data_IF_153608255889
#
_entry.id   IF_153608255889
#
_cell.length_a   1.000
_cell.length_b   1.000
_cell.length_c   1.000
_cell.angle_alpha   90.00
_cell.angle_beta   90.00
_cell.angle_gamma   90.00
#
_symmetry.space_group_name_H-M   'P 1'
#
loop_
_entity.id
_entity.type
_entity.pdbx_description
1 polymer ?
#
# COMPACT_ATOMS: atom_id res chain seq x y z
N UNK A 1 29.30 66.55 2.23
CA UNK A 1 28.22 66.06 1.31
C UNK A 1 27.59 64.50 1.68
N UNK A 2 26.31 64.75 1.71
CA UNK A 2 25.26 63.33 1.98
C UNK A 2 26.08 62.21 2.65
N UNK A 3 24.94 61.89 4.06
CA UNK A 3 24.47 61.05 4.68
C UNK A 3 23.42 59.70 3.70
N UNK A 4 23.39 58.53 4.19
CA UNK A 4 22.26 57.72 4.07
C UNK A 4 22.34 56.33 3.68
N UNK A 5 22.04 55.27 3.61
CA UNK A 5 21.22 54.97 5.38
C UNK A 5 21.81 53.07 5.17
N UNK A 6 21.35 52.28 6.44
CA UNK A 6 20.21 52.29 7.18
C UNK A 6 19.81 51.21 7.05
N UNK A 7 19.65 50.38 7.39
CA UNK A 7 18.88 49.04 8.12
C UNK A 7 18.56 47.48 6.74
N UNK A 8 17.95 46.64 7.10
CA UNK A 8 17.24 45.98 7.61
C UNK A 8 17.79 44.46 8.14
N UNK A 9 17.22 44.52 9.66
CA UNK A 9 16.89 42.88 10.18
C UNK A 9 16.00 42.01 9.50
N UNK A 10 16.36 40.85 9.45
CA UNK A 10 15.34 39.52 9.61
C UNK A 10 15.50 38.43 10.71
N UNK A 11 14.88 38.57 11.60
CA UNK A 11 14.81 37.64 12.46
C UNK A 11 14.17 36.15 12.16
N UNK A 12 14.23 35.16 12.74
CA UNK A 12 13.96 34.13 12.39
C UNK A 12 12.83 33.37 12.12
N UNK A 13 13.06 32.47 10.71
CA UNK A 13 11.43 31.66 10.56
C UNK A 13 12.34 30.84 10.17
N UNK A 14 11.07 29.02 10.41
CA UNK A 14 10.21 28.95 10.59
C UNK A 14 10.54 27.77 11.39
N UNK A 15 10.50 27.22 12.94
CA UNK A 15 10.29 25.54 13.13
C UNK A 15 8.79 25.35 12.38
N UNK A 16 9.13 24.23 11.12
CA UNK A 16 8.10 23.65 10.94
C UNK A 16 8.29 22.02 11.57
N UNK A 17 7.63 21.68 13.02
CA UNK A 17 7.52 20.42 13.53
C UNK A 17 6.77 20.14 12.53
N UNK A 18 6.98 19.48 11.57
CA UNK A 18 6.29 18.05 11.14
C UNK A 18 7.11 17.45 11.88
N UNK A 19 5.70 16.61 12.36
CA UNK A 19 6.06 15.44 12.86
C UNK A 19 6.46 14.73 11.73
N UNK A 20 8.26 14.23 12.06
CA UNK A 20 8.59 13.31 11.06
C UNK A 20 8.68 11.65 12.53
N UNK A 21 7.56 11.39 12.38
CA UNK A 21 7.21 10.23 13.38
C UNK A 21 8.09 9.32 12.57
N UNK A 22 9.08 8.88 12.99
CA UNK A 22 10.08 8.20 12.66
C UNK A 22 9.58 7.14 11.50
N UNK A 23 9.36 7.33 10.32
CA UNK A 23 8.86 6.31 9.52
C UNK A 23 9.89 5.18 8.86
N UNK A 24 11.01 5.06 9.36
CA UNK A 24 12.31 4.17 9.92
C UNK A 24 11.53 3.20 10.58
N UNK A 25 11.03 2.86 11.52
CA UNK A 25 10.39 1.67 11.89
C UNK A 25 9.60 1.24 11.54
N UNK A 26 8.98 1.05 10.49
CA UNK A 26 8.33 0.34 10.00
C UNK A 26 8.85 0.18 8.19
N UNK A 27 9.73 0.44 8.32
CA UNK A 27 10.74 0.18 6.83
C UNK A 27 11.59 -1.17 6.62
N UNK A 28 11.40 -1.96 8.00
CA UNK A 28 11.19 -3.44 7.86
C UNK A 28 9.85 -4.45 7.51
N UNK A 29 9.08 -3.72 7.28
CA UNK A 29 7.81 -4.60 7.37
C UNK A 29 8.17 -5.19 5.80
N UNK A 30 7.82 -6.66 5.90
CA UNK A 30 7.20 -7.49 4.70
C UNK A 30 5.82 -7.53 4.55
N UNK A 31 5.02 -7.67 3.28
CA UNK A 31 3.85 -7.65 3.60
C UNK A 31 4.10 -9.37 3.11
N UNK A 32 2.88 -9.68 3.46
CA UNK A 32 2.44 -11.13 4.18
C UNK A 32 2.28 -12.03 2.87
N UNK A 33 2.78 -13.21 2.20
CA UNK A 33 2.52 -14.09 1.29
C UNK A 33 0.89 -14.41 1.61
N UNK A 34 0.32 -14.34 0.02
CA UNK A 34 -0.98 -15.01 0.25
C UNK A 34 -0.86 -16.25 -0.38
N UNK A 35 -1.04 -17.34 0.03
CA UNK A 35 -1.02 -18.87 0.10
C UNK A 35 -2.16 -19.56 -1.00
N UNK A 36 -3.74 -18.69 -0.88
CA UNK A 36 -4.47 -19.20 -1.40
C UNK A 36 -5.40 -19.61 -0.01
N UNK A 37 -5.11 -19.22 1.23
CA UNK A 37 -5.81 -19.67 2.46
C UNK A 37 -6.73 -18.34 2.96
N UNK A 38 -7.60 -18.40 3.67
CA UNK A 38 -8.43 -17.28 4.81
C UNK A 38 -7.78 -16.12 3.63
N UNK A 39 -8.67 -15.57 2.67
CA UNK A 39 -8.22 -14.29 2.30
C UNK A 39 -8.61 -13.17 2.66
N UNK A 40 -10.07 -13.33 3.07
CA UNK A 40 -10.40 -12.31 4.48
C UNK A 40 -8.86 -11.46 5.10
N UNK A 41 -8.54 -12.80 6.34
CA UNK A 41 -7.47 -12.28 6.79
C UNK A 41 -6.27 -11.64 6.18
N UNK A 42 -5.80 -12.04 4.97
CA UNK A 42 -5.03 -12.03 4.38
C UNK A 42 -5.02 -10.55 3.69
N UNK A 43 -6.63 -10.32 2.93
CA UNK A 43 -6.88 -8.94 2.88
C UNK A 43 -6.70 -7.72 3.82
N UNK A 44 -7.08 -8.34 5.12
CA UNK A 44 -7.26 -7.10 6.20
C UNK A 44 -5.60 -6.89 6.20
N UNK A 45 -4.72 -7.90 6.63
CA UNK A 45 -2.70 -7.53 6.51
C UNK A 45 -2.77 -6.85 5.74
N UNK A 46 -2.99 -6.93 4.68
CA UNK A 46 -2.55 -6.54 3.09
C UNK A 46 -3.44 -4.65 3.41
N UNK A 47 -4.22 -4.58 3.65
CA UNK A 47 -5.08 -2.66 3.85
C UNK A 47 -4.12 -2.36 4.55
N UNK A 48 -3.71 -2.74 6.11
CA UNK A 48 -2.77 -2.36 7.08
C UNK A 48 -1.45 -1.94 6.39
N UNK A 49 -0.87 -2.91 5.95
CA UNK A 49 0.25 -2.73 5.15
C UNK A 49 0.30 -1.51 4.43
N UNK A 50 -0.75 -1.39 3.60
CA UNK A 50 -0.98 -0.36 2.70
C UNK A 50 -0.68 1.25 3.47
N UNK A 51 -1.62 0.64 4.38
CA UNK A 51 -1.91 2.28 5.42
C UNK A 51 -0.52 2.48 6.10
N UNK A 52 -0.06 1.77 6.74
CA UNK A 52 1.42 2.12 7.28
C UNK A 52 2.64 2.22 6.14
N UNK A 53 2.23 1.92 4.99
CA UNK A 53 3.27 2.01 4.02
C UNK A 53 2.83 3.73 2.41
N UNK A 54 1.70 4.11 3.43
CA UNK A 54 0.59 5.38 2.63
C UNK A 54 1.04 5.05 1.03
N UNK A 55 0.44 3.49 0.73
CA UNK A 55 0.18 3.43 -0.63
C UNK A 55 -0.65 4.11 -1.72
N UNK A 56 -0.17 4.44 -2.72
CA UNK A 56 -1.57 5.55 -3.69
C UNK A 56 -2.79 3.88 -4.09
N UNK A 57 -3.48 4.19 -4.15
CA UNK A 57 -4.59 3.22 -4.60
C UNK A 57 -4.11 2.53 -6.02
N UNK A 58 -3.38 3.29 -7.09
CA UNK A 58 -2.91 2.42 -8.00
C UNK A 58 -1.76 1.62 -7.98
N UNK A 59 -1.13 1.56 -6.99
CA UNK A 59 0.24 0.57 -6.37
C UNK A 59 -0.57 -0.50 -6.02
N UNK A 60 -1.58 -0.67 -5.15
CA UNK A 60 -2.01 -1.50 -4.35
C UNK A 60 -2.17 -2.66 -4.54
N UNK A 61 -2.79 -2.79 -6.16
CA UNK A 61 -2.73 -3.88 -6.73
C UNK A 61 -1.57 -4.70 -7.55
N UNK A 62 -0.44 -4.03 -7.67
CA UNK A 62 0.46 -4.35 -8.03
C UNK A 62 1.65 -4.88 -7.00
N UNK A 63 1.39 -4.27 -5.88
CA UNK A 63 1.75 -4.92 -4.42
C UNK A 63 1.63 -5.98 -4.12
N UNK A 64 0.35 -6.33 -4.00
CA UNK A 64 -0.47 -7.47 -3.77
C UNK A 64 -0.03 -8.25 -4.27
N UNK A 65 -0.06 -8.19 -5.70
CA UNK A 65 0.18 -9.36 -6.81
C UNK A 65 2.03 -9.80 -6.66
N UNK A 66 2.50 -9.42 -6.39
CA UNK A 66 4.03 -9.52 -5.61
C UNK A 66 4.20 -10.20 -4.79
N UNK A 67 2.96 -10.33 -3.65
CA UNK A 67 2.74 -10.82 -2.26
C UNK A 67 1.85 -11.95 -2.71
N UNK A 68 1.60 -13.02 -3.65
CA UNK A 68 1.07 -13.58 -4.26
C UNK A 68 1.89 -14.63 -4.15
N UNK A 69 1.85 -16.51 -3.68
CA UNK A 69 2.49 -17.63 -4.12
C UNK A 69 2.40 -17.67 -5.45
N UNK A 70 3.04 -19.00 -5.77
CA UNK A 70 2.86 -19.39 -7.26
C UNK A 70 1.88 -19.57 -7.99
N UNK A 71 1.25 -20.24 -7.39
CA UNK A 71 -0.58 -20.33 -7.91
C UNK A 71 -1.41 -19.86 -7.93
N UNK A 72 -1.19 -18.48 -6.69
CA UNK A 72 -2.04 -17.34 -6.82
C UNK A 72 -1.75 -16.52 -7.95
N UNK A 73 -0.24 -16.10 -8.55
CA UNK A 73 -0.31 -15.42 -9.68
C UNK A 73 -1.11 -16.13 -10.47
N UNK A 74 -0.34 -17.91 -11.37
CA UNK A 74 -1.32 -17.97 -12.15
C UNK A 74 -2.99 -17.84 -12.05
N UNK A 75 -3.65 -18.30 -11.10
CA UNK A 75 -4.93 -17.69 -10.90
C UNK A 75 -5.27 -16.10 -11.01
N UNK A 76 -4.60 -14.94 -10.69
CA UNK A 76 -4.44 -13.72 -10.94
C UNK A 76 -4.52 -13.59 -12.19
N UNK A 77 -3.35 -14.05 -13.30
CA UNK A 77 -3.04 -14.34 -14.43
C UNK A 77 -4.92 -14.48 -15.31
N UNK A 78 -4.94 -15.57 -14.77
CA UNK A 78 -5.68 -16.09 -15.33
C UNK A 78 -7.86 -15.36 -15.55
N UNK A 79 -7.59 -14.82 -14.41
CA UNK A 79 -8.85 -13.80 -13.77
C UNK A 79 -8.50 -12.83 -14.46
N UNK A 80 -7.30 -11.94 -14.50
CA UNK A 80 -7.36 -10.67 -15.29
C UNK A 80 -7.33 -10.52 -16.54
N UNK A 81 -6.91 -11.90 -17.13
CA UNK A 81 -7.03 -11.71 -18.84
C UNK A 81 -8.53 -12.21 -19.25
N UNK A 82 -9.23 -12.70 -18.38
CA UNK A 82 -10.62 -12.70 -18.90
C UNK A 82 -11.50 -11.50 -18.75
N UNK A 83 -11.18 -10.96 -17.57
CA UNK A 83 -11.82 -9.12 -17.38
C UNK A 83 -10.50 -8.40 -16.08
N UNK A 84 -10.33 -7.58 -17.05
CA UNK A 84 -9.50 -6.37 -16.29
C UNK A 84 -9.31 -6.42 -14.92
N UNK A 85 -8.38 -6.38 -13.92
CA UNK A 85 -8.65 -6.00 -12.69
C UNK A 85 -8.30 -4.74 -12.89
N UNK A 86 -9.48 -3.59 -12.32
CA UNK A 86 -9.29 -2.11 -12.40
C UNK A 86 -9.01 -1.41 -10.98
N UNK A 87 -9.32 -2.11 -9.84
CA UNK A 87 -8.87 -2.01 -8.95
C UNK A 87 -8.75 -2.87 -7.35
N UNK A 88 -8.53 -2.11 -6.29
CA UNK A 88 -8.19 -3.13 -5.57
C UNK A 88 -9.54 -4.12 -5.04
N UNK A 89 -10.48 -3.56 -4.76
CA UNK A 89 -11.71 -3.59 -4.29
C UNK A 89 -12.36 -4.79 -5.81
N UNK A 90 -12.33 -4.56 -6.61
CA UNK A 90 -12.25 -5.89 -7.50
C UNK A 90 -10.95 -7.04 -7.30
N UNK A 91 -10.02 -6.84 -7.25
CA UNK A 91 -9.56 -7.75 -6.94
C UNK A 91 -9.63 -8.55 -5.72
N UNK A 92 -10.36 -8.06 -4.40
CA UNK A 92 -10.74 -8.56 -3.06
C UNK A 92 -11.82 -9.13 -3.42
N UNK A 93 -13.22 -8.72 -4.09
CA UNK A 93 -13.99 -9.39 -4.86
C UNK A 93 -13.91 -10.71 -5.21
N UNK A 94 -12.90 -10.59 -6.45
CA UNK A 94 -12.75 -12.01 -7.16
C UNK A 94 -12.14 -12.86 -5.96
N UNK A 95 -10.75 -12.53 -5.07
CA UNK A 95 -10.35 -13.75 -4.18
C UNK A 95 -10.86 -14.01 -3.44
N UNK A 96 -12.30 -13.19 -2.85
CA UNK A 96 -13.46 -13.86 -1.91
C UNK A 96 -14.22 -14.86 -2.82
N UNK A 97 -14.76 -14.82 -4.05
CA UNK A 97 -15.64 -15.55 -4.47
C UNK A 97 -14.47 -16.80 -5.28
N UNK A 98 -13.08 -16.63 -5.27
CA UNK A 98 -12.54 -17.83 -5.92
C UNK A 98 -11.95 -18.63 -4.51
N UNK A 99 -11.25 -18.31 -3.87
CA UNK A 99 -10.65 -18.68 -2.55
C UNK A 99 -11.19 -19.15 -1.28
N UNK A 100 -12.35 -18.34 -1.39
CA UNK A 100 -13.58 -18.73 -0.13
C UNK A 100 -13.72 -19.81 -0.82
N UNK A 101 -13.97 -20.61 -1.66
CA UNK A 101 -15.03 -21.45 -2.32
C UNK A 101 -13.95 -22.32 -2.16
N UNK A 102 -12.78 -22.63 -1.83
CA UNK A 102 -11.23 -23.25 -1.98
C UNK A 102 -11.58 -24.17 -0.81
N UNK A 103 -11.46 -23.35 0.56
CA UNK A 103 -11.38 -23.54 1.51
C UNK A 103 -12.83 -24.49 2.39
N UNK A 104 -14.15 -24.69 1.47
CA UNK A 104 -15.18 -25.09 1.69
C UNK A 104 -15.05 -26.60 1.23
N UNK A 105 -13.71 -26.88 0.61
CA UNK A 105 -13.70 -28.47 -0.07
C UNK A 105 -12.87 -29.41 0.36
N UNK A 106 -12.41 -29.54 1.80
CA UNK A 106 -11.55 -30.01 2.42
C UNK A 106 -12.38 -30.73 3.31
#
# INVERSE_FOLDING_TARGET
MKLKGKMDETEPMTETNGTVTDRSKYKKLEMPMFLGENPESWVYRAEHFFEINNLPESEKVKVAVVSFGQDEVDWYRWSHNRKKVESWEDLKSRMFEFFQTRDKRV
#
